data_IF_398559354067
#
_entry.id   IF_398559354067
#
_cell.length_a   1.000
_cell.length_b   1.000
_cell.length_c   1.000
_cell.angle_alpha   90.00
_cell.angle_beta   90.00
_cell.angle_gamma   90.00
#
_symmetry.space_group_name_H-M   'P 1'
#
loop_
_entity.id
_entity.type
_entity.pdbx_description
1 polymer ?
#
# COMPACT_ATOMS: atom_id res chain seq x y z
N UNK A 1 -12.13 -13.44 -0.77
CA UNK A 1 -10.79 -12.60 -1.60
C UNK A 1 -9.12 -13.02 -0.95
N UNK A 2 -9.93 -14.66 -1.49
CA UNK A 2 -8.47 -15.39 -1.16
C UNK A 2 -7.63 -15.73 -1.84
N UNK A 3 -7.64 -15.22 -3.15
CA UNK A 3 -6.56 -15.13 -4.09
C UNK A 3 -5.26 -14.76 -4.13
N UNK A 4 -4.88 -13.82 -3.11
CA UNK A 4 -4.00 -13.04 -3.43
C UNK A 4 -2.43 -13.31 -2.17
N UNK A 5 -3.12 -14.14 -1.36
CA UNK A 5 -2.35 -15.24 -0.39
C UNK A 5 -1.46 -16.22 -0.68
N UNK A 6 -2.47 -16.48 -1.77
CA UNK A 6 -1.33 -17.96 -2.75
C UNK A 6 -0.04 -17.18 -3.07
N UNK A 7 -0.11 -16.03 -3.56
CA UNK A 7 0.51 -15.55 -4.84
C UNK A 7 2.27 -14.30 -3.88
N UNK A 8 2.13 -14.09 -2.81
CA UNK A 8 3.14 -13.48 -2.02
C UNK A 8 3.19 -14.45 -1.17
N UNK A 9 4.58 -14.51 0.10
CA UNK A 9 4.86 -14.56 1.47
C UNK A 9 3.68 -13.74 2.10
N UNK A 10 2.66 -13.62 2.46
CA UNK A 10 2.08 -13.14 2.98
C UNK A 10 1.32 -13.85 4.75
N UNK A 11 1.84 -13.76 5.46
CA UNK A 11 1.34 -14.27 6.86
C UNK A 11 0.40 -13.19 6.73
N UNK A 12 -1.25 -14.14 6.78
CA UNK A 12 -2.27 -13.10 7.65
C UNK A 12 -1.99 -13.79 9.32
N UNK A 13 -1.86 -11.58 9.75
CA UNK A 13 -2.02 -12.12 11.49
C UNK A 13 -3.26 -11.78 11.88
N UNK A 14 -4.36 -10.76 11.65
CA UNK A 14 -5.70 -10.87 12.40
C UNK A 14 -6.74 -10.41 11.82
N UNK A 15 -7.99 -10.52 11.69
CA UNK A 15 -9.16 -10.06 11.47
C UNK A 15 -9.50 -8.78 12.57
N UNK A 16 -9.80 -7.67 12.00
CA UNK A 16 -9.79 -6.31 13.09
C UNK A 16 -11.87 -6.56 13.53
N UNK A 17 -12.26 -5.64 13.91
CA UNK A 17 -13.45 -5.66 14.26
C UNK A 17 -14.18 -5.30 13.30
N UNK A 18 -13.47 -4.30 12.14
CA UNK A 18 -14.35 -3.48 11.52
C UNK A 18 -14.57 -4.54 9.62
N UNK A 19 -14.07 -5.15 10.17
CA UNK A 19 -14.10 -6.41 9.15
C UNK A 19 -12.64 -6.53 7.95
N UNK A 20 -12.10 -5.73 8.40
CA UNK A 20 -10.81 -5.56 7.55
C UNK A 20 -9.69 -6.75 8.16
N UNK A 21 -8.91 -7.17 7.76
CA UNK A 21 -7.77 -7.99 7.68
C UNK A 21 -5.90 -6.95 7.95
N UNK A 22 -5.46 -7.81 8.61
CA UNK A 22 -4.13 -6.78 9.19
C UNK A 22 -3.06 -8.27 8.61
N UNK A 23 -2.05 -8.08 7.74
CA UNK A 23 -1.44 -9.29 6.85
C UNK A 23 -0.03 -8.53 6.98
N UNK A 24 1.18 -9.50 7.41
CA UNK A 24 2.96 -9.20 7.24
C UNK A 24 3.29 -9.58 5.70
N UNK A 25 3.69 -9.29 5.25
CA UNK A 25 4.26 -9.48 3.82
C UNK A 25 6.27 -9.51 3.88
N UNK A 26 6.41 -10.30 3.75
CA UNK A 26 7.98 -10.33 3.47
C UNK A 26 8.57 -9.51 1.88
N UNK A 27 8.97 -8.94 1.69
CA UNK A 27 9.60 -7.75 0.73
C UNK A 27 11.09 -7.74 0.40
N UNK A 28 11.25 -7.32 -0.85
CA UNK A 28 12.78 -7.13 -1.08
C UNK A 28 13.14 -5.91 -1.82
N UNK A 29 11.95 -4.97 -1.98
CA UNK A 29 12.53 -3.90 -2.78
C UNK A 29 11.00 -3.01 -2.36
N UNK A 30 11.83 -2.01 -1.80
CA UNK A 30 10.63 -0.87 -1.12
C UNK A 30 9.93 -0.61 -2.32
N UNK A 31 10.61 0.34 -3.31
CA UNK A 31 10.01 0.85 -5.13
C UNK A 31 8.77 -0.35 -5.32
N UNK A 32 8.89 -1.72 -5.33
CA UNK A 32 8.24 -2.43 -5.65
C UNK A 32 6.66 -2.43 -5.06
N UNK A 33 7.27 -2.58 -3.49
CA UNK A 33 6.09 -2.12 -2.54
C UNK A 33 5.26 -1.29 -2.37
N UNK A 34 6.05 -0.19 -2.47
CA UNK A 34 5.41 1.30 -2.57
C UNK A 34 4.19 1.40 -3.90
N UNK A 35 5.12 0.71 -4.88
CA UNK A 35 3.93 0.71 -6.45
C UNK A 35 2.52 -0.19 -5.70
N UNK A 36 2.99 -1.50 -5.66
CA UNK A 36 1.64 -2.26 -5.35
C UNK A 36 1.12 -1.73 -4.31
N UNK A 37 1.58 -1.28 -3.37
CA UNK A 37 0.25 -0.46 -2.38
C UNK A 37 0.03 0.40 -2.90
N UNK A 38 0.62 1.91 -4.22
CA UNK A 38 -0.55 2.46 -4.28
C UNK A 38 -1.50 2.03 -5.75
N UNK A 39 -0.99 0.79 -5.78
CA UNK A 39 -2.02 0.01 -6.77
C UNK A 39 -3.91 -0.29 -5.89
N UNK A 40 -3.27 -0.71 -4.88
CA UNK A 40 -4.36 -0.86 -4.05
C UNK A 40 -5.74 0.44 -3.53
N UNK A 41 -5.00 1.94 -3.49
CA UNK A 41 -5.38 3.56 -3.11
C UNK A 41 -6.01 2.92 -1.93
N UNK A 42 -7.51 3.31 -1.37
CA UNK A 42 -7.35 3.45 0.03
C UNK A 42 -7.58 1.99 0.58
N UNK A 43 -7.52 1.20 -0.09
CA UNK A 43 -8.28 -0.13 -0.29
C UNK A 43 -6.96 -0.87 1.03
N UNK A 44 -6.00 -0.66 0.90
CA UNK A 44 -4.82 -1.12 1.68
C UNK A 44 -3.85 0.50 2.74
N UNK A 45 -3.38 -0.36 3.80
CA UNK A 45 -2.93 0.82 4.26
C UNK A 45 -1.28 0.33 5.16
N UNK A 46 -0.50 0.87 5.07
CA UNK A 46 1.02 0.58 5.47
C UNK A 46 0.87 0.70 6.62
N UNK A 47 1.34 -0.31 8.00
CA UNK A 47 0.78 -0.40 9.25
C UNK A 47 2.29 -0.10 9.57
N UNK A 48 3.35 -0.25 9.53
CA UNK A 48 4.77 -0.66 9.45
C UNK A 48 5.52 -1.27 8.13
N UNK A 49 6.76 -0.86 7.96
CA UNK A 49 7.30 -0.37 8.75
C UNK A 49 7.27 1.44 8.33
N UNK A 50 7.46 2.23 9.41
CA UNK A 50 6.97 3.79 9.34
C UNK A 50 7.64 4.41 8.06
N UNK A 51 8.88 3.71 7.33
CA UNK A 51 9.86 4.51 6.51
C UNK A 51 8.76 4.04 5.46
N UNK A 52 7.94 2.79 5.09
CA UNK A 52 7.51 2.68 4.08
C UNK A 52 5.82 3.45 3.52
N UNK A 53 5.10 3.32 4.97
CA UNK A 53 4.61 4.54 4.92
C UNK A 53 3.89 5.98 4.60
N UNK A 54 5.98 6.53 5.17
CA UNK A 54 6.01 7.45 4.20
C UNK A 54 6.52 7.61 2.91
N UNK A 55 7.13 6.37 2.16
CA UNK A 55 7.40 6.53 0.90
C UNK A 55 6.44 6.36 0.31
N UNK A 56 5.43 5.73 0.57
CA UNK A 56 3.64 5.22 -0.16
C UNK A 56 2.91 6.87 0.10
N UNK A 57 3.30 7.38 1.48
CA UNK A 57 2.10 9.14 1.28
C UNK A 57 3.34 10.22 0.06
N UNK A 58 4.32 9.69 0.59
CA UNK A 58 5.11 11.30 -0.65
C UNK A 58 4.60 10.50 -2.16
N UNK A 59 5.09 9.40 -2.33
CA UNK A 59 4.49 9.22 -4.01
C UNK A 59 2.93 9.72 -4.19
N UNK A 60 2.30 9.08 -3.31
CA UNK A 60 0.82 9.39 -3.71
C UNK A 60 0.64 11.79 -3.44
N UNK A 61 1.22 11.73 -2.69
CA UNK A 61 1.30 13.19 -3.03
C UNK A 61 1.77 13.83 -4.26
N UNK A 62 3.00 13.70 -4.55
CA UNK A 62 3.78 13.61 -5.83
C UNK A 62 2.82 13.61 -6.79
N UNK A 63 1.98 12.36 -7.33
CA UNK A 63 0.89 11.77 -8.20
C UNK A 63 -0.50 12.84 -8.06
N UNK A 64 -0.54 12.82 -6.93
CA UNK A 64 -2.05 14.30 -6.71
C UNK A 64 -1.28 15.77 -7.32
N UNK A 65 0.24 15.89 -7.39
CA UNK A 65 0.31 16.93 -7.36
C UNK A 65 0.57 16.99 -9.39
N UNK A 66 0.91 15.95 -9.61
CA UNK A 66 0.80 16.15 -11.62
C UNK A 66 -0.19 16.28 -12.08
N UNK A 67 -1.24 15.84 -11.15
CA UNK A 67 -3.00 16.18 -11.95
C UNK A 67 -3.55 17.49 -11.33
N UNK A 68 -2.77 18.02 -10.25
CA UNK A 68 -2.86 19.50 -9.97
C UNK A 68 -2.60 20.68 -11.30
N UNK A 69 -1.42 20.38 -11.50
CA UNK A 69 -0.39 21.39 -12.31
C UNK A 69 -1.31 20.51 -13.87
N UNK A 70 -1.62 19.68 -14.39
CA UNK A 70 -2.92 19.44 -15.56
C UNK A 70 -4.09 19.82 -15.55
N UNK A 71 -4.90 20.35 -14.15
CA UNK A 71 -5.90 21.07 -13.99
C UNK A 71 -5.85 22.59 -13.96
N UNK A 72 -4.52 22.97 -13.54
CA UNK A 72 -4.44 24.60 -14.04
C UNK A 72 -3.72 24.57 -15.39
N UNK A 73 -3.58 24.36 -16.47
CA UNK A 73 -3.44 24.39 -17.32
C UNK A 73 -4.50 24.27 -18.91
#
# INVERSE_FOLDING_TARGET
MSWIFEYYPMRQAHELPDGSFQAVMTYASDAWMTRLVLGFGSAVQVQAPEALAYRVRNAAVAALESYQVTAQA
#
